data_IF_118229743849
#
_entry.id   IF_118229743849
#
_cell.length_a   1.000
_cell.length_b   1.000
_cell.length_c   1.000
_cell.angle_alpha   90.00
_cell.angle_beta   90.00
_cell.angle_gamma   90.00
#
_symmetry.space_group_name_H-M   'P 1'
#
loop_
_entity.id
_entity.type
_entity.pdbx_description
1 polymer ?
#
# COMPACT_ATOMS: atom_id res chain seq x y z
N UNK A 1 -2.22 -13.91 -16.04
CA UNK A 1 -0.60 -13.96 -15.41
C UNK A 1 -0.63 -12.39 -15.22
N UNK A 2 1.06 -12.04 -14.54
CA UNK A 2 1.44 -10.70 -13.99
C UNK A 2 1.66 -9.49 -15.10
N UNK A 3 2.24 -10.86 -16.48
CA UNK A 3 2.78 -10.31 -17.99
C UNK A 3 0.94 -9.32 -18.52
N UNK A 4 0.15 -9.71 -18.01
CA UNK A 4 -1.43 -9.13 -18.31
C UNK A 4 -1.52 -8.10 -17.96
N UNK A 5 -0.94 -7.66 -16.53
CA UNK A 5 -1.76 -6.65 -15.54
C UNK A 5 -0.32 -5.79 -15.44
N UNK A 6 1.06 -5.76 -16.31
CA UNK A 6 2.05 -5.03 -16.11
C UNK A 6 2.52 -3.93 -17.38
N UNK A 7 2.53 -2.79 -17.22
CA UNK A 7 2.56 -1.67 -18.05
C UNK A 7 4.75 -1.49 -18.14
N UNK A 8 5.40 -2.07 -19.22
CA UNK A 8 6.57 -1.38 -19.34
C UNK A 8 6.58 -0.08 -19.64
N UNK A 9 7.33 0.84 -18.59
CA UNK A 9 6.76 1.88 -18.56
C UNK A 9 8.35 2.43 -19.18
N UNK A 10 9.94 1.86 -19.86
CA UNK A 10 10.12 2.30 -20.69
C UNK A 10 10.27 2.65 -22.18
N UNK A 11 8.86 1.02 -22.27
CA UNK A 11 8.38 1.09 -24.30
C UNK A 11 7.53 2.10 -24.03
N UNK A 12 6.39 2.48 -22.98
CA UNK A 12 5.65 3.77 -22.64
C UNK A 12 6.28 5.04 -22.73
N UNK A 13 6.91 5.13 -22.34
CA UNK A 13 8.28 6.81 -21.90
C UNK A 13 8.81 6.28 -23.92
N UNK A 14 9.21 5.62 -24.06
CA UNK A 14 9.99 5.64 -25.64
C UNK A 14 8.69 6.25 -26.36
N UNK A 15 7.68 5.67 -26.66
CA UNK A 15 6.68 5.87 -26.91
C UNK A 15 5.98 7.14 -27.04
N UNK A 16 5.77 7.91 -25.72
CA UNK A 16 5.57 9.17 -25.17
C UNK A 16 6.63 10.34 -25.84
N UNK A 17 7.85 10.16 -25.98
CA UNK A 17 9.06 11.27 -26.36
C UNK A 17 9.83 11.33 -25.41
N UNK A 18 9.36 10.68 -23.95
CA UNK A 18 9.83 11.29 -22.70
C UNK A 18 10.72 10.69 -22.51
N UNK A 19 11.79 10.85 -21.28
CA UNK A 19 12.89 10.23 -20.25
C UNK A 19 12.26 9.40 -19.34
N UNK A 20 13.06 7.95 -19.10
CA UNK A 20 12.53 7.10 -18.44
C UNK A 20 13.72 7.26 -16.95
N UNK A 21 13.68 7.31 -15.90
CA UNK A 21 15.03 7.73 -15.03
C UNK A 21 14.25 6.19 -13.78
N UNK A 22 15.05 5.00 -13.70
CA UNK A 22 15.24 4.62 -12.84
C UNK A 22 15.89 4.61 -12.03
N UNK A 23 14.88 5.48 -10.64
CA UNK A 23 15.76 5.69 -9.17
C UNK A 23 14.90 5.34 -7.83
N UNK A 24 15.08 5.65 -6.94
CA UNK A 24 14.81 6.17 -5.87
C UNK A 24 14.48 7.88 -5.18
N UNK A 25 13.98 8.09 -4.51
CA UNK A 25 13.65 9.27 -4.67
C UNK A 25 14.06 9.50 -3.18
N UNK A 26 15.26 10.70 -2.63
CA UNK A 26 15.34 10.57 -1.28
C UNK A 26 15.02 11.70 -0.61
N UNK A 27 14.43 12.89 -1.33
CA UNK A 27 14.44 13.92 -0.73
C UNK A 27 13.43 15.32 -2.33
N UNK A 28 13.39 16.41 -1.58
CA UNK A 28 13.12 17.45 -2.72
C UNK A 28 13.78 18.66 -1.69
N UNK A 29 14.35 19.16 -2.41
CA UNK A 29 14.71 20.26 -2.03
C UNK A 29 13.43 21.80 -2.89
N UNK A 30 12.38 22.10 -2.21
CA UNK A 30 11.14 22.78 -3.21
C UNK A 30 11.69 24.09 -2.90
N UNK A 31 12.74 24.55 -2.12
CA UNK A 31 13.37 26.28 -2.49
C UNK A 31 14.23 26.15 -3.94
N UNK A 32 15.05 25.57 -4.36
CA UNK A 32 15.74 25.17 -5.80
C UNK A 32 15.13 24.29 -6.90
N UNK A 33 14.22 23.77 -6.72
CA UNK A 33 13.19 23.43 -7.17
C UNK A 33 13.88 21.70 -7.41
N UNK A 34 14.49 21.08 -6.99
CA UNK A 34 15.16 19.85 -7.22
C UNK A 34 14.59 18.87 -6.54
N UNK A 35 14.85 17.46 -7.28
CA UNK A 35 14.48 16.28 -6.87
C UNK A 35 15.71 15.61 -6.45
N UNK A 36 15.97 14.84 -5.37
CA UNK A 36 16.97 14.32 -5.06
C UNK A 36 17.07 12.76 -4.91
N UNK A 37 17.95 12.06 -6.36
CA UNK A 37 17.70 11.03 -6.17
C UNK A 37 18.79 9.85 -5.77
N UNK A 38 18.46 8.85 -5.25
CA UNK A 38 19.40 7.64 -4.81
C UNK A 38 20.88 7.52 -5.43
N UNK A 39 21.87 7.71 -5.65
CA UNK A 39 23.09 7.41 -6.02
C UNK A 39 22.86 7.85 -7.62
N UNK A 40 22.41 9.23 -7.81
CA UNK A 40 22.01 9.92 -8.92
C UNK A 40 22.61 11.38 -8.76
N UNK A 41 22.49 12.22 -10.21
CA UNK A 41 22.65 13.69 -9.95
C UNK A 41 21.35 13.92 -9.33
N UNK A 42 21.06 15.08 -9.08
CA UNK A 42 19.58 15.97 -8.25
C UNK A 42 18.95 15.79 -9.80
N UNK A 43 17.62 16.17 -10.28
CA UNK A 43 16.97 16.68 -11.39
C UNK A 43 16.62 18.09 -11.31
N UNK A 44 16.79 19.12 -12.14
CA UNK A 44 15.67 20.20 -11.25
C UNK A 44 14.76 20.37 -12.36
N UNK A 45 13.18 20.95 -11.65
CA UNK A 45 12.02 20.68 -12.48
C UNK A 45 11.94 22.58 -12.69
N UNK A 46 10.82 22.36 -13.40
CA UNK A 46 9.65 23.68 -13.19
C UNK A 46 8.57 23.27 -13.07
N UNK A 47 8.06 21.57 -13.42
CA UNK A 47 6.65 21.26 -12.99
C UNK A 47 7.13 20.29 -11.97
N UNK A 48 6.76 19.59 -11.48
CA UNK A 48 6.86 18.15 -10.76
C UNK A 48 5.50 17.41 -10.01
N UNK A 49 5.26 16.75 -10.64
CA UNK A 49 4.02 15.73 -10.17
C UNK A 49 4.43 14.00 -9.14
N UNK A 50 3.80 14.65 -7.90
CA UNK A 50 4.54 13.61 -7.28
C UNK A 50 3.35 12.40 -7.21
N UNK A 51 3.75 11.29 -7.87
CA UNK A 51 2.41 9.91 -7.77
C UNK A 51 3.36 8.88 -7.05
N UNK A 52 4.14 8.69 -5.79
CA UNK A 52 4.91 8.05 -5.17
C UNK A 52 4.09 6.71 -4.56
N UNK A 53 2.88 7.01 -4.86
CA UNK A 53 2.16 5.97 -3.51
C UNK A 53 2.34 5.85 -1.76
N UNK A 54 2.60 5.20 -1.16
CA UNK A 54 3.03 5.07 -0.11
C UNK A 54 3.24 3.72 0.38
N UNK A 55 3.95 3.59 1.79
CA UNK A 55 4.23 2.25 2.25
C UNK A 55 3.29 2.00 3.17
N UNK A 56 3.23 0.64 3.78
CA UNK A 56 2.49 -0.12 4.18
C UNK A 56 2.91 0.56 5.93
N UNK A 57 1.89 0.69 6.51
CA UNK A 57 2.30 1.35 8.22
C UNK A 57 2.66 -0.25 8.74
N UNK A 58 3.39 -0.88 9.45
CA UNK A 58 3.43 -1.37 9.94
C UNK A 58 3.74 -1.11 11.49
N UNK A 59 2.80 -1.04 12.27
CA UNK A 59 2.83 -1.10 13.54
C UNK A 59 3.02 -2.38 14.38
N UNK A 60 3.85 -1.86 15.31
CA UNK A 60 4.06 -3.35 16.16
C UNK A 60 2.86 -3.37 17.11
N UNK A 61 1.84 -3.10 17.45
CA UNK A 61 0.85 -3.37 17.40
C UNK A 61 0.35 -4.66 16.83
N UNK A 62 0.44 -4.18 15.58
CA UNK A 62 0.21 -5.95 14.22
C UNK A 62 0.88 -6.85 14.17
N UNK A 63 2.16 -7.02 14.76
CA UNK A 63 2.96 -7.85 14.69
C UNK A 63 3.38 -8.45 16.08
N UNK A 64 4.05 -9.65 16.11
CA UNK A 64 4.47 -9.97 17.02
C UNK A 64 5.39 -10.77 17.23
N UNK A 65 6.51 -10.47 18.10
CA UNK A 65 7.95 -10.95 17.80
C UNK A 65 7.83 -11.90 17.66
N UNK A 66 9.27 -12.48 16.69
CA UNK A 66 9.40 -13.97 15.66
C UNK A 66 8.36 -13.88 14.44
N UNK A 67 7.19 -13.04 14.44
CA UNK A 67 6.78 -12.76 12.91
C UNK A 67 7.30 -12.22 11.42
N UNK A 68 8.77 -11.39 11.84
CA UNK A 68 9.52 -11.00 10.93
C UNK A 68 9.82 -11.67 9.38
N UNK A 69 9.72 -13.04 9.51
CA UNK A 69 10.19 -13.92 8.45
C UNK A 69 8.92 -14.22 7.74
N UNK A 70 7.43 -14.03 8.52
CA UNK A 70 6.03 -14.49 7.47
C UNK A 70 4.95 -13.34 7.74
N UNK A 71 5.90 -12.23 7.97
CA UNK A 71 4.51 -11.25 7.79
C UNK A 71 5.12 -10.50 6.70
N UNK A 72 4.35 -10.30 5.45
CA UNK A 72 5.56 -9.52 4.58
C UNK A 72 4.00 -7.98 4.59
N UNK A 73 4.43 -6.98 4.02
CA UNK A 73 3.69 -5.80 3.79
C UNK A 73 3.00 -5.67 2.53
N UNK A 74 1.98 -5.41 2.91
CA UNK A 74 0.96 -5.86 1.26
C UNK A 74 1.35 -4.53 -0.25
N UNK A 75 2.52 -3.41 0.11
CA UNK A 75 3.38 -2.49 0.07
C UNK A 75 4.95 -2.64 0.07
N UNK A 76 5.86 -2.63 -0.84
CA UNK A 76 5.77 -2.14 -2.56
C UNK A 76 4.44 -4.08 -2.98
N UNK A 77 4.01 -3.86 -3.99
CA UNK A 77 2.95 -4.89 -4.74
C UNK A 77 3.93 -5.80 -5.16
N UNK A 78 4.86 -5.66 -5.81
CA UNK A 78 5.66 -7.16 -6.37
C UNK A 78 6.25 -8.11 -5.05
N UNK A 79 6.30 -7.56 -4.06
CA UNK A 79 6.70 -8.56 -2.55
C UNK A 79 5.51 -9.42 -2.79
N UNK A 80 4.38 -8.32 -2.34
CA UNK A 80 3.15 -8.84 -1.70
C UNK A 80 2.78 -9.96 -2.68
N UNK A 81 2.85 -9.77 -3.82
CA UNK A 81 2.29 -10.75 -5.26
C UNK A 81 3.74 -12.13 -5.00
N UNK A 82 4.89 -12.04 -4.93
CA UNK A 82 5.48 -13.08 -5.13
C UNK A 82 5.42 -13.64 -3.76
N UNK A 83 4.90 -13.55 -2.57
CA UNK A 83 4.62 -13.95 -1.50
C UNK A 83 3.66 -15.03 -1.54
N UNK A 84 2.35 -14.25 -2.36
CA UNK A 84 0.75 -14.79 -2.42
C UNK A 84 1.28 -16.21 -3.66
N UNK A 85 2.05 -16.00 -4.40
CA UNK A 85 2.24 -16.92 -5.05
C UNK A 85 3.01 -18.20 -5.08
N UNK A 86 3.63 -17.97 -3.70
CA UNK A 86 4.54 -18.85 -3.19
C UNK A 86 3.81 -19.81 -2.73
N UNK A 87 2.61 -19.28 -1.65
CA UNK A 87 1.67 -19.69 -1.02
C UNK A 87 0.90 -20.53 -2.22
N UNK A 88 0.90 -20.21 -3.38
CA UNK A 88 0.08 -21.11 -4.04
C UNK A 88 0.19 -22.92 -3.91
N UNK A 89 0.94 -22.96 -3.40
CA UNK A 89 1.66 -24.42 -3.56
C UNK A 89 0.68 -25.23 -2.13
N UNK A 90 -0.05 -24.31 -1.51
CA UNK A 90 -0.99 -24.74 -0.53
C UNK A 90 -2.78 -24.53 -0.48
N UNK A 91 -3.00 -23.68 -2.10
CA UNK A 91 -4.01 -23.24 -2.33
C UNK A 91 -5.54 -24.39 -1.93
N UNK A 92 -5.39 -25.55 -2.56
CA UNK A 92 -6.11 -26.76 -2.53
C UNK A 92 -5.92 -27.75 -1.28
N UNK A 93 -5.18 -27.12 -0.04
CA UNK A 93 -4.69 -28.05 0.95
C UNK A 93 -5.49 -27.38 2.17
N UNK A 94 -6.52 -28.00 2.77
CA UNK A 94 -7.72 -27.03 3.69
C UNK A 94 -6.42 -27.76 5.28
N UNK A 95 -5.74 -29.00 5.07
CA UNK A 95 -5.06 -28.78 5.99
C UNK A 95 -3.28 -28.18 6.55
N UNK A 96 -3.27 -27.45 5.17
CA UNK A 96 -2.17 -26.41 5.28
C UNK A 96 -2.06 -25.50 6.28
N UNK A 97 -1.12 -24.81 6.83
CA UNK A 97 -1.38 -23.79 7.51
C UNK A 97 -2.02 -22.65 7.06
N UNK A 98 -3.17 -22.16 8.20
CA UNK A 98 -3.97 -20.89 7.91
C UNK A 98 -3.23 -19.49 7.33
N UNK A 99 -3.48 -18.93 6.30
CA UNK A 99 -3.59 -17.54 5.84
C UNK A 99 -3.89 -16.70 6.70
N UNK A 100 -3.15 -15.29 7.00
CA UNK A 100 -3.67 -14.40 7.87
C UNK A 100 -3.63 -13.13 7.04
N UNK A 101 -4.37 -12.26 6.90
CA UNK A 101 -4.54 -11.08 6.31
C UNK A 101 -4.74 -10.09 7.20
N UNK A 102 -3.79 -8.81 7.62
CA UNK A 102 -3.95 -8.19 9.31
C UNK A 102 -4.40 -7.15 8.72
N UNK A 103 -5.56 -6.60 9.22
CA UNK A 103 -6.00 -5.00 9.05
C UNK A 103 -7.55 -5.08 7.88
N UNK A 104 -8.21 -4.77 8.67
CA UNK A 104 -9.90 -4.76 7.91
C UNK A 104 -10.43 -3.49 7.36
N UNK A 105 -8.88 -2.47 6.76
CA UNK A 105 -9.60 -1.66 5.52
C UNK A 105 -10.12 -2.35 4.30
N UNK A 106 -10.43 -1.51 3.52
CA UNK A 106 -10.93 -1.89 2.16
C UNK A 106 -9.62 -3.13 1.74
N UNK A 107 -8.61 -2.58 1.25
CA UNK A 107 -7.57 -3.36 1.16
C UNK A 107 -7.60 -5.09 1.11
N UNK A 108 -7.35 -4.65 2.84
CA UNK A 108 -7.33 -6.20 3.75
C UNK A 108 -8.85 -6.92 3.49
N UNK A 109 -10.04 -6.50 3.44
CA UNK A 109 -11.48 -7.15 2.90
C UNK A 109 -11.04 -7.31 1.29
N UNK A 110 -10.69 -6.86 0.44
CA UNK A 110 -11.01 -6.88 -0.82
C UNK A 110 -9.85 -8.20 -1.06
N UNK A 111 -8.62 -8.17 -0.50
CA UNK A 111 -7.60 -9.47 -0.27
C UNK A 111 -8.24 -10.39 0.13
N UNK A 112 -8.90 -10.25 1.30
CA UNK A 112 -9.72 -11.67 1.96
C UNK A 112 -10.46 -12.36 0.78
N UNK A 113 -11.66 -11.47 0.00
CA UNK A 113 -12.66 -12.05 -0.96
C UNK A 113 -11.68 -12.38 -2.04
N UNK A 114 -10.67 -12.25 -2.56
CA UNK A 114 -9.80 -12.32 -3.51
C UNK A 114 -8.78 -13.61 -3.47
N UNK A 115 -7.88 -13.37 -2.10
CA UNK A 115 -7.82 -15.16 -1.79
C UNK A 115 -8.80 -16.16 -1.50
N UNK A 116 -9.70 -15.93 -1.10
CA UNK A 116 -11.20 -16.86 -1.37
C UNK A 116 -11.15 -17.31 -2.28
N UNK A 117 -11.54 -16.48 -3.34
CA UNK A 117 -11.60 -17.18 -4.34
C UNK A 117 -10.32 -17.94 -5.95
N UNK A 118 -9.26 -17.07 -4.92
CA UNK A 118 -7.82 -18.31 -5.26
C UNK A 118 -7.76 -19.69 -4.87
N UNK A 119 -7.77 -19.39 -3.42
CA UNK A 119 -7.82 -20.90 -2.25
C UNK A 119 -9.43 -21.09 -1.89
N UNK A 120 -9.62 -21.72 -2.59
CA UNK A 120 -10.91 -22.31 -2.42
C UNK A 120 -10.69 -22.95 -0.63
N UNK A 121 -10.15 -23.85 -0.50
CA UNK A 121 -10.28 -24.87 0.60
C UNK A 121 -9.74 -24.28 2.11
N UNK A 122 -8.19 -23.50 0.92
CA UNK A 122 -7.54 -23.22 2.48
C UNK A 122 -7.87 -22.22 3.27
N UNK A 123 -7.50 -22.25 4.73
CA UNK A 123 -8.13 -22.11 6.05
C UNK A 123 -7.14 -19.87 5.67
N UNK A 124 -8.58 -19.09 5.95
CA UNK A 124 -8.13 -17.67 5.67
C UNK A 124 -8.64 -17.02 7.07
N UNK A 125 -7.59 -16.22 7.38
CA UNK A 125 -8.18 -15.61 8.79
C UNK A 125 -7.65 -14.01 8.48
N UNK A 126 -9.09 -12.69 8.89
CA UNK A 126 -8.96 -11.95 8.88
C UNK A 126 -8.96 -11.58 10.22
N UNK A 127 -7.95 -10.88 10.60
CA UNK A 127 -7.49 -10.25 11.85
C UNK A 127 -8.13 -8.75 11.55
N UNK A 128 -9.00 -8.38 12.52
CA UNK A 128 -9.22 -6.73 12.56
C UNK A 128 -8.63 -6.05 14.25
N UNK A 129 -8.98 -5.15 13.97
CA UNK A 129 -8.64 -4.34 15.50
C UNK A 129 -10.14 -4.48 16.34
N UNK A 130 -11.17 -4.02 15.55
CA UNK A 130 -12.07 -4.08 16.06
C UNK A 130 -13.60 -4.38 15.29
N UNK A 131 -14.08 -5.37 15.76
CA UNK A 131 -15.38 -5.94 14.74
C UNK A 131 -16.44 -5.14 14.59
N UNK A 132 -16.28 -3.78 14.75
CA UNK A 132 -17.27 -2.68 14.87
C UNK A 132 -17.10 -2.34 13.65
N UNK A 133 -15.80 -2.04 12.89
CA UNK A 133 -15.65 -1.31 11.80
C UNK A 133 -16.10 -1.95 10.78
N UNK A 134 -16.66 -3.53 10.77
CA UNK A 134 -17.63 -4.28 9.58
C UNK A 134 -18.70 -3.85 9.66
N UNK A 135 -19.57 -3.32 8.53
CA UNK A 135 -20.53 -3.53 8.34
C UNK A 135 -21.85 -5.08 8.48
N UNK A 136 -22.61 -4.90 9.44
CA UNK A 136 -23.12 -6.22 9.12
C UNK A 136 -23.47 -6.76 8.18
N UNK A 137 -23.52 -6.58 6.62
CA UNK A 137 -23.73 -7.08 5.73
C UNK A 137 -22.48 -8.02 5.08
N UNK A 138 -21.61 -7.08 5.62
CA UNK A 138 -19.11 -7.36 5.05
C UNK A 138 -19.13 -8.47 5.75
N UNK A 139 -19.33 -8.72 7.41
CA UNK A 139 -19.61 -9.47 8.75
C UNK A 139 -19.69 -11.30 7.82
N UNK A 140 -21.99 -11.08 7.51
CA UNK A 140 -22.28 -11.78 6.83
C UNK A 140 -21.06 -12.53 5.70
N UNK A 141 -21.16 -11.77 4.57
CA UNK A 141 -20.37 -11.93 3.41
C UNK A 141 -18.95 -13.27 3.97
N UNK A 142 -18.24 -12.42 4.79
CA UNK A 142 -17.09 -12.79 5.10
C UNK A 142 -17.14 -14.28 5.80
N UNK A 143 -18.53 -14.45 6.57
CA UNK A 143 -18.62 -15.61 7.06
C UNK A 143 -19.30 -17.04 6.05
N UNK A 144 -20.19 -16.34 5.24
CA UNK A 144 -20.70 -17.24 4.15
C UNK A 144 -19.34 -17.23 3.26
N UNK A 145 -17.85 -17.09 3.41
CA UNK A 145 -17.30 -17.43 2.30
C UNK A 145 -15.91 -18.27 3.56
N UNK A 146 -16.70 -18.48 4.60
CA UNK A 146 -15.86 -19.00 5.67
C UNK A 146 -14.75 -18.18 5.56
N UNK A 147 -14.79 -17.09 5.76
CA UNK A 147 -13.22 -16.23 6.56
C UNK A 147 -13.33 -15.94 8.03
N UNK A 148 -12.31 -16.86 8.82
CA UNK A 148 -12.65 -16.45 10.13
C UNK A 148 -12.22 -15.09 10.70
N UNK A 149 -12.99 -14.64 10.92
CA UNK A 149 -12.25 -13.08 11.63
C UNK A 149 -12.26 -13.01 13.25
N UNK A 150 -10.80 -12.27 13.42
CA UNK A 150 -10.60 -12.49 15.02
C UNK A 150 -9.92 -11.40 15.34
N UNK A 151 -9.95 -10.88 16.57
CA UNK A 151 -9.19 -9.79 17.21
C UNK A 151 -7.91 -10.36 17.96
N UNK A 152 -7.64 -11.21 18.14
CA UNK A 152 -6.69 -12.20 18.47
C UNK A 152 -5.33 -12.35 17.91
N UNK A 153 -4.15 -12.26 18.58
CA UNK A 153 -2.96 -12.43 17.62
C UNK A 153 -3.36 -13.87 17.12
N UNK A 154 -3.22 -14.27 15.75
CA UNK A 154 -2.48 -15.86 14.99
C UNK A 154 -1.08 -15.94 14.97
N UNK A 155 -1.34 -17.41 15.34
CA UNK A 155 0.12 -17.81 16.25
C UNK A 155 1.48 -17.18 14.78
N UNK A 156 2.30 -17.08 15.65
CA UNK A 156 3.62 -16.85 14.46
C UNK A 156 4.16 -17.42 13.54
N UNK A 157 3.62 -18.74 13.54
CA UNK A 157 3.92 -19.56 12.30
C UNK A 157 3.28 -19.33 10.68
N UNK A 158 2.48 -18.75 11.20
CA UNK A 158 1.04 -18.27 10.62
C UNK A 158 1.73 -17.09 9.02
N UNK A 159 1.74 -17.67 7.68
CA UNK A 159 2.23 -16.47 6.91
C UNK A 159 1.18 -15.10 6.92
N UNK A 160 1.48 -14.35 6.38
CA UNK A 160 0.80 -13.06 6.65
C UNK A 160 0.66 -11.43 5.93
N UNK A 161 0.04 -10.97 5.46
CA UNK A 161 0.15 -10.22 4.77
C UNK A 161 -0.67 -8.79 5.20
N UNK A 162 0.04 -8.12 5.62
CA UNK A 162 -0.28 -6.36 6.37
C UNK A 162 -0.73 -5.33 5.66
N UNK A 163 -1.76 -5.26 6.02
CA UNK A 163 -3.05 -4.00 5.40
C UNK A 163 -3.34 -3.26 6.29
N UNK A 164 -2.34 -2.94 6.69
CA UNK A 164 -2.91 -2.15 8.21
C UNK A 164 -2.76 -0.66 8.20
N UNK A 165 -2.92 0.17 6.69
CA UNK A 165 -2.88 1.31 6.24
C UNK A 165 -1.84 2.13 5.54
N UNK A 166 -1.42 2.73 5.54
CA UNK A 166 -0.41 3.76 4.86
C UNK A 166 0.11 4.64 5.49
N UNK A 167 1.56 4.60 5.34
CA UNK A 167 2.50 5.47 5.71
C UNK A 167 2.76 6.11 4.57
N UNK A 168 3.39 7.46 4.67
CA UNK A 168 4.11 8.45 4.26
C UNK A 168 5.51 8.18 4.19
N UNK A 169 5.97 8.66 2.99
CA UNK A 169 8.14 8.42 2.98
C UNK A 169 8.17 9.06 3.89
N UNK A 170 9.47 8.95 4.59
CA UNK A 170 10.13 9.70 5.90
C UNK A 170 10.62 11.29 5.45
N UNK A 171 11.11 10.85 4.32
CA UNK A 171 11.64 12.12 3.58
C UNK A 171 11.18 13.15 3.26
N UNK A 172 9.53 13.37 3.40
CA UNK A 172 8.62 14.02 2.68
C UNK A 172 8.37 15.28 4.30
N UNK A 173 8.58 14.28 5.27
CA UNK A 173 8.46 15.45 6.32
C UNK A 173 9.70 16.37 6.73
N UNK A 174 10.65 15.75 6.13
CA UNK A 174 11.88 16.70 5.88
C UNK A 174 11.78 17.64 4.63
N UNK A 175 11.06 17.72 3.95
CA UNK A 175 10.68 18.28 2.44
C UNK A 175 10.63 19.71 2.64
N UNK A 176 9.86 20.16 3.50
CA UNK A 176 9.50 21.59 4.06
C UNK A 176 7.72 21.25 3.35
N UNK A 177 7.37 20.26 2.68
CA UNK A 177 6.04 20.20 2.10
C UNK A 177 4.95 20.53 3.53
N UNK A 178 4.01 21.08 2.94
CA UNK A 178 2.57 21.07 3.62
C UNK A 178 2.39 19.54 3.71
N UNK A 179 2.08 19.02 5.28
CA UNK A 179 1.14 17.63 5.52
C UNK A 179 0.46 17.44 6.33
N UNK A 180 -0.22 16.69 6.12
CA UNK A 180 -1.60 16.17 7.58
C UNK A 180 -1.00 15.40 8.47
N UNK A 181 -1.33 15.11 9.51
CA UNK A 181 -0.97 14.46 10.41
C UNK A 181 -0.88 12.86 10.17
N UNK A 182 -1.00 12.53 9.11
CA UNK A 182 -0.52 10.87 8.49
C UNK A 182 0.69 11.04 7.52
N UNK A 183 1.15 12.51 7.53
CA UNK A 183 2.83 12.87 6.47
C UNK A 183 2.04 13.05 5.19
N UNK A 184 0.85 12.90 4.58
CA UNK A 184 0.43 12.92 3.40
C UNK A 184 0.59 14.63 2.88
N UNK A 185 1.02 14.91 1.82
CA UNK A 185 1.33 16.13 1.41
C UNK A 185 -0.20 17.09 1.17
N UNK A 186 -0.56 17.74 1.72
CA UNK A 186 -1.86 18.71 1.32
C UNK A 186 -1.95 19.32 0.26
N UNK A 187 -2.53 19.24 -0.56
CA UNK A 187 -3.29 19.45 -2.05
C UNK A 187 -4.28 20.39 -1.62
N UNK A 188 -4.80 21.67 -2.52
CA UNK A 188 -5.44 21.85 -3.14
C UNK A 188 -6.90 20.97 -3.91
N UNK A 189 -7.92 21.52 -4.32
CA UNK A 189 -8.60 20.81 -5.67
C UNK A 189 -8.39 20.41 -6.41
N UNK A 190 -7.46 21.33 -7.12
CA UNK A 190 -6.36 21.51 -8.46
C UNK A 190 -5.59 20.45 -8.29
N UNK A 191 -5.26 19.33 -6.95
CA UNK A 191 -4.21 18.75 -6.62
C UNK A 191 -2.40 19.59 -6.72
N UNK A 192 -2.51 20.48 -6.54
CA UNK A 192 -1.53 21.48 -6.71
C UNK A 192 -0.95 21.79 -5.05
N UNK A 193 0.06 21.55 -4.77
CA UNK A 193 0.56 21.43 -3.14
C UNK A 193 0.34 22.71 -3.24
N UNK A 194 -0.23 23.04 -1.07
CA UNK A 194 -0.09 24.40 -0.99
C UNK A 194 0.76 24.89 -0.98
N UNK A 195 1.18 26.41 -1.45
CA UNK A 195 2.44 27.39 -1.31
C UNK A 195 3.33 26.91 -2.35
N UNK A 196 3.01 26.21 -3.01
CA UNK A 196 4.04 25.36 -4.64
C UNK A 196 3.17 25.36 -5.52
N UNK A 197 2.98 25.99 -6.17
CA UNK A 197 1.93 26.06 -7.21
C UNK A 197 2.69 24.87 -8.83
N UNK A 198 4.03 25.11 -8.50
CA UNK A 198 4.34 24.05 -9.46
C UNK A 198 4.89 22.52 -8.72
N UNK A 199 3.86 22.18 -7.80
CA UNK A 199 4.34 21.10 -7.12
C UNK A 199 2.50 20.59 -7.09
N UNK A 200 2.28 19.45 -7.45
CA UNK A 200 1.37 18.53 -7.60
C UNK A 200 1.26 17.00 -6.70
N UNK A 201 0.70 16.51 -5.89
CA UNK A 201 0.82 15.52 -5.34
C UNK A 201 -0.76 14.35 -5.26
N UNK A 202 -0.87 13.39 -5.62
CA UNK A 202 -1.87 12.50 -6.60
C UNK A 202 -1.42 11.27 -5.54
N UNK A 203 -2.73 10.42 -5.38
CA UNK A 203 -2.86 9.07 -5.25
C UNK A 203 -2.64 9.36 -3.81
N UNK A 204 -1.96 8.02 -3.03
CA UNK A 204 -1.34 7.61 -1.61
C UNK A 204 -0.86 8.84 -1.34
N UNK A 205 -0.22 9.90 -1.45
CA UNK A 205 1.12 10.75 -1.14
C UNK A 205 0.37 11.65 -1.09
N UNK A 206 -0.79 12.24 -1.52
CA UNK A 206 -1.24 13.61 -1.74
C UNK A 206 -2.52 13.28 -0.80
N UNK A 207 -3.28 14.50 0.07
CA UNK A 207 -4.95 14.70 0.05
C UNK A 207 -4.87 15.73 -0.35
N UNK A 208 -6.33 16.13 -0.42
CA UNK A 208 -6.58 17.24 -0.32
C UNK A 208 -7.58 18.06 0.76
N UNK A 209 -7.15 19.12 1.39
CA UNK A 209 -7.05 19.89 2.23
C UNK A 209 -8.82 19.65 2.82
N UNK A 210 -9.65 19.61 3.52
CA UNK A 210 -10.56 19.52 3.82
C UNK A 210 -11.69 18.10 3.07
N UNK A 211 -10.90 18.03 2.00
CA UNK A 211 -11.46 16.64 1.70
C UNK A 211 -11.05 15.19 2.16
N UNK A 212 -10.25 14.70 2.94
CA UNK A 212 -9.71 13.64 3.06
C UNK A 212 -10.57 12.53 3.00
N UNK A 213 -10.07 12.14 1.63
CA UNK A 213 -10.97 10.92 0.77
C UNK A 213 -9.97 9.78 1.18
N UNK A 214 -9.67 8.67 1.40
CA UNK A 214 -8.48 7.51 1.38
C UNK A 214 -8.25 7.31 -0.12
N UNK A 215 -6.62 7.59 0.21
CA UNK A 215 -6.37 7.90 -0.91
C UNK A 215 -6.80 7.14 -2.51
N UNK A 216 -7.13 5.51 -2.00
CA UNK A 216 -7.30 4.82 -2.93
C UNK A 216 -9.15 4.75 -3.44
N UNK A 217 -9.58 5.70 -3.29
CA UNK A 217 -10.89 5.92 -3.91
C UNK A 217 -10.91 6.73 -5.03
N UNK A 218 -10.35 6.77 -6.30
CA UNK A 218 -11.01 7.31 -7.57
C UNK A 218 -10.96 5.90 -8.39
#
# INVERSE_FOLDING_TARGET
KIDEILIDLRDLAAKAGVSFVMAEIEGIDSKKKKLLLAGRPEIEYSLLSLNIGSKTNLKSEFLTEGDEDLAVPIKPFSESYKFILDQDIHKDNSSATPFVIVGSGFAGVELAFSLRKRWPTRSIILKVRSRRKLSKNLFKKLKDLKIEITQKNPSIYYPKLICTGNKSFDWIKDSGLPIDKDGRILTKKTLQVFNYPELFAVGDCGVIKDHPRPASGV
#
